data_IF_463898244008
#
_entry.id   IF_463898244008
#
_cell.length_a   1.000
_cell.length_b   1.000
_cell.length_c   1.000
_cell.angle_alpha   90.00
_cell.angle_beta   90.00
_cell.angle_gamma   90.00
#
_symmetry.space_group_name_H-M   'P 1'
#
loop_
_entity.id
_entity.type
_entity.pdbx_description
1 polymer ?
#
# COMPACT_ATOMS: atom_id res chain seq x y z
N UNK A 1 -3.22 48.95 -0.11
CA UNK A 1 -2.23 48.45 0.75
C UNK A 1 -2.76 47.29 1.81
N UNK A 2 -3.22 46.65 1.75
CA UNK A 2 -4.33 45.29 2.47
C UNK A 2 -3.89 43.87 1.60
N UNK A 3 -3.57 44.17 -0.03
CA UNK A 3 -3.87 43.11 -0.34
C UNK A 3 -2.88 42.26 -1.08
N UNK A 4 -1.32 43.08 -0.49
CA UNK A 4 -0.15 42.91 -1.47
C UNK A 4 -0.23 41.92 -0.50
N UNK A 5 -0.28 41.68 0.61
CA UNK A 5 0.50 40.66 1.85
C UNK A 5 -0.31 39.05 1.51
N UNK A 6 -1.53 39.33 0.81
CA UNK A 6 -2.42 38.12 0.71
C UNK A 6 -2.33 37.17 -0.41
N UNK A 7 -0.54 37.92 -1.48
CA UNK A 7 -0.22 37.13 -2.68
C UNK A 7 1.08 36.27 -2.05
N UNK A 8 1.58 36.68 -0.32
CA UNK A 8 2.61 35.59 -0.44
C UNK A 8 1.89 34.30 0.59
N UNK A 9 0.97 34.56 0.74
CA UNK A 9 0.22 32.93 1.78
C UNK A 9 -0.28 31.53 0.74
N UNK A 10 -0.03 31.80 -0.84
CA UNK A 10 -0.81 30.73 -1.56
C UNK A 10 0.47 30.18 -2.53
N UNK A 11 1.69 30.27 -2.17
CA UNK A 11 2.71 29.44 -2.74
C UNK A 11 3.11 28.34 -2.19
N UNK A 12 2.88 27.68 -0.84
CA UNK A 12 3.69 26.94 -0.29
C UNK A 12 2.73 25.40 0.67
N UNK A 13 1.04 25.75 -0.19
CA UNK A 13 0.19 24.96 0.36
C UNK A 13 0.07 23.45 -0.83
N UNK A 14 1.04 23.05 -2.04
CA UNK A 14 0.87 22.13 -2.50
C UNK A 14 2.55 21.44 -2.68
N UNK A 15 3.15 21.11 -1.35
CA UNK A 15 3.97 20.27 -1.11
C UNK A 15 2.96 18.73 -1.63
N UNK A 16 2.48 18.78 -3.25
CA UNK A 16 2.39 17.62 -3.61
C UNK A 16 3.16 16.48 -2.62
N UNK A 17 2.91 15.73 -1.68
CA UNK A 17 3.87 14.56 -1.14
C UNK A 17 3.59 13.26 -2.04
N UNK A 18 4.47 13.56 -3.10
CA UNK A 18 5.00 13.01 -3.95
C UNK A 18 5.68 11.16 -3.26
N UNK A 19 4.88 10.33 -3.09
CA UNK A 19 5.14 9.36 -2.31
C UNK A 19 5.99 8.46 -3.29
N UNK A 20 7.48 8.33 -3.15
CA UNK A 20 8.31 7.77 -3.15
C UNK A 20 8.27 6.33 -3.85
N UNK A 21 8.76 5.85 -4.82
CA UNK A 21 8.80 4.09 -4.83
C UNK A 21 9.09 3.08 -3.39
N UNK A 22 9.95 3.94 -2.62
CA UNK A 22 10.30 3.24 -1.52
C UNK A 22 9.56 3.25 -0.23
N UNK A 23 8.42 4.76 -0.26
CA UNK A 23 7.97 4.91 0.36
C UNK A 23 6.41 4.21 0.15
N UNK A 24 5.88 3.50 -0.79
CA UNK A 24 4.69 3.19 -1.37
C UNK A 24 5.42 1.35 -1.21
N UNK A 25 6.54 0.99 -1.28
CA UNK A 25 7.15 -0.09 -0.89
C UNK A 25 7.34 -1.08 0.70
N UNK A 26 7.37 0.55 1.32
CA UNK A 26 6.94 0.38 3.27
C UNK A 26 5.90 0.50 3.65
N UNK A 27 4.70 1.07 2.51
CA UNK A 27 3.26 1.18 3.24
C UNK A 27 2.81 -0.05 2.55
N UNK A 28 3.27 -0.43 1.88
CA UNK A 28 2.88 -2.41 1.29
C UNK A 28 3.50 -2.97 2.29
N UNK A 29 4.22 -2.92 2.70
CA UNK A 29 5.25 -3.87 3.63
C UNK A 29 4.18 -3.95 4.99
N UNK A 30 3.78 -2.87 5.47
CA UNK A 30 3.00 -2.27 6.54
C UNK A 30 1.50 -3.05 6.41
N UNK A 31 1.40 -2.88 5.31
CA UNK A 31 -0.26 -3.78 4.72
C UNK A 31 0.05 -5.18 5.39
N UNK A 32 0.74 -5.87 4.29
CA UNK A 32 0.76 -7.35 4.27
C UNK A 32 1.17 -7.91 5.73
N UNK A 33 1.96 -7.04 6.13
CA UNK A 33 2.53 -7.41 7.59
C UNK A 33 1.24 -7.56 8.70
N UNK A 34 0.41 -6.62 8.94
CA UNK A 34 -0.38 -6.47 9.94
C UNK A 34 -2.14 -6.77 9.22
N UNK A 35 -2.08 -6.95 7.81
CA UNK A 35 -4.03 -7.65 7.15
C UNK A 35 -3.62 -8.85 7.02
N UNK A 36 -1.99 -8.86 6.02
CA UNK A 36 -2.33 -10.73 5.45
C UNK A 36 -1.86 -11.41 6.12
N UNK A 37 -0.48 -11.00 6.91
CA UNK A 37 0.00 -11.95 7.73
C UNK A 37 -0.50 -12.55 9.23
N UNK A 38 -1.54 -11.90 9.32
CA UNK A 38 -2.55 -12.06 10.72
C UNK A 38 -3.25 -13.82 10.36
N UNK A 39 -3.46 -13.64 8.94
CA UNK A 39 -4.08 -15.39 8.56
C UNK A 39 -2.86 -16.09 8.34
N UNK A 40 -1.82 -15.68 7.36
CA UNK A 40 -0.91 -16.27 6.88
C UNK A 40 -0.14 -16.86 8.03
N UNK A 41 -0.01 -16.34 9.15
CA UNK A 41 0.94 -17.08 10.12
C UNK A 41 0.14 -18.31 10.47
N UNK A 42 -1.03 -18.31 10.77
CA UNK A 42 -1.58 -19.65 11.55
C UNK A 42 -2.16 -20.32 10.34
N UNK A 43 -2.42 -20.09 8.63
CA UNK A 43 -3.24 -20.63 7.87
C UNK A 43 -2.49 -21.18 6.86
N UNK A 44 -1.24 -19.98 6.51
CA UNK A 44 -0.16 -20.51 5.29
C UNK A 44 0.92 -20.08 5.31
N UNK A 45 1.94 -20.41 6.59
CA UNK A 45 3.01 -19.89 6.84
C UNK A 45 3.90 -20.22 5.56
N UNK A 46 4.03 -21.30 4.88
CA UNK A 46 4.61 -20.35 3.71
C UNK A 46 4.08 -19.61 2.61
N UNK A 47 3.44 -18.55 2.94
CA UNK A 47 3.31 -17.60 2.39
C UNK A 47 2.89 -16.58 3.22
N UNK A 48 4.23 -16.33 4.53
CA UNK A 48 4.30 -15.09 5.29
C UNK A 48 5.08 -13.97 4.26
N UNK A 49 4.56 -13.12 4.59
CA UNK A 49 5.22 -11.90 3.36
C UNK A 49 6.47 -11.06 4.72
N UNK A 50 7.34 -10.67 4.15
CA UNK A 50 8.56 -10.13 5.07
C UNK A 50 9.50 -9.26 3.46
N UNK A 51 10.04 -8.22 3.84
CA UNK A 51 10.47 -7.42 2.69
C UNK A 51 11.20 -8.13 1.99
N UNK A 52 12.26 -8.95 1.99
CA UNK A 52 13.10 -9.71 1.11
C UNK A 52 12.26 -10.26 0.28
N UNK A 53 11.14 -10.77 0.67
CA UNK A 53 10.23 -11.63 -0.39
C UNK A 53 8.77 -11.33 -0.85
N UNK A 54 8.54 -10.01 -0.53
CA UNK A 54 7.45 -9.05 -1.40
C UNK A 54 7.70 -8.90 -2.40
N UNK A 55 8.45 -8.41 -3.13
CA UNK A 55 8.95 -8.61 -4.62
C UNK A 55 8.62 -9.69 -5.37
N UNK A 56 9.12 -11.02 -4.85
CA UNK A 56 8.61 -12.32 -5.50
C UNK A 56 7.28 -12.62 -5.75
N UNK A 57 6.17 -12.18 -4.53
CA UNK A 57 5.02 -12.70 -4.70
C UNK A 57 3.84 -11.57 -5.25
N UNK A 58 4.56 -10.86 -5.39
CA UNK A 58 4.05 -9.08 -6.25
C UNK A 58 2.73 -9.62 -7.11
N UNK A 59 3.24 -10.48 -8.24
CA UNK A 59 2.21 -11.21 -9.00
C UNK A 59 0.81 -12.29 -8.48
N UNK A 60 1.13 -12.52 -7.23
CA UNK A 60 -0.02 -13.41 -6.68
C UNK A 60 -1.06 -12.69 -6.20
N UNK A 61 -0.19 -11.21 -4.66
CA UNK A 61 -0.44 -10.61 -4.45
C UNK A 61 -1.39 -9.62 -5.01
N UNK A 62 -1.17 -9.19 -6.30
CA UNK A 62 -1.92 -8.64 -7.30
C UNK A 62 -3.41 -9.73 -7.71
N UNK A 63 -3.23 -10.55 -8.03
CA UNK A 63 -3.95 -11.66 -8.51
C UNK A 63 -5.18 -12.29 -7.72
N UNK A 64 -4.71 -12.15 -6.38
CA UNK A 64 -5.45 -12.53 -5.39
C UNK A 64 -6.22 -11.60 -5.06
N UNK A 65 -5.98 -10.15 -4.67
CA UNK A 65 -6.29 -9.28 -3.69
C UNK A 65 -7.21 -8.50 -5.12
N UNK A 66 -6.74 -8.53 -5.85
CA UNK A 66 -6.95 -7.36 -6.57
C UNK A 66 -7.85 -7.76 -8.25
N UNK A 67 -7.47 -8.89 -8.68
CA UNK A 67 -7.92 -9.33 -9.73
C UNK A 67 -9.12 -10.59 -9.51
N UNK A 68 -9.08 -11.40 -8.46
CA UNK A 68 -9.68 -12.50 -7.71
C UNK A 68 -10.75 -11.92 -6.76
N UNK A 69 -10.39 -10.91 -5.87
CA UNK A 69 -11.06 -10.44 -4.90
C UNK A 69 -11.08 -11.73 -3.82
N UNK A 70 -10.23 -12.59 -3.49
CA UNK A 70 -9.94 -13.45 -2.53
C UNK A 70 -9.52 -13.53 -1.42
N UNK A 71 -8.71 -11.88 -1.35
CA UNK A 71 -7.86 -11.84 -0.42
C UNK A 71 -8.52 -10.30 0.43
N UNK A 72 -8.41 -10.04 1.31
CA UNK A 72 -8.36 -10.72 2.61
C UNK A 72 -9.19 -11.76 2.65
N UNK A 73 -8.78 -13.12 3.04
CA UNK A 73 -9.86 -13.93 3.36
C UNK A 73 -11.11 -13.82 4.74
N UNK A 74 -12.28 -14.38 4.50
CA UNK A 74 -12.99 -13.82 5.49
C UNK A 74 -13.44 -12.61 5.95
N UNK A 75 -13.97 -12.09 6.81
CA UNK A 75 -14.87 -10.65 6.82
C UNK A 75 -14.17 -9.93 8.47
N UNK A 76 -13.39 -10.37 8.64
CA UNK A 76 -12.81 -10.24 10.41
C UNK A 76 -11.73 -9.13 9.81
N UNK A 77 -10.37 -9.35 8.94
CA UNK A 77 -9.43 -8.54 8.32
C UNK A 77 -10.12 -7.43 7.39
N UNK A 78 -10.39 -6.31 7.14
CA UNK A 78 -10.22 -5.72 5.69
C UNK A 78 -9.17 -4.69 5.32
N UNK A 79 -9.00 -4.46 4.76
CA UNK A 79 -8.18 -3.26 3.61
C UNK A 79 -8.83 -1.92 4.21
N UNK A 80 -8.48 -0.86 4.62
CA UNK A 80 -9.30 0.09 4.48
C UNK A 80 -8.59 1.02 2.54
N UNK A 81 -9.31 1.77 2.19
CA UNK A 81 -9.42 2.46 0.84
C UNK A 81 -7.19 3.01 0.74
N UNK A 82 -7.46 3.55 1.83
CA UNK A 82 -5.61 3.86 1.63
C UNK A 82 -4.93 2.80 1.77
N UNK A 83 -4.90 1.44 2.32
CA UNK A 83 -4.34 0.36 2.37
C UNK A 83 -4.64 -0.10 1.29
N UNK A 84 -5.59 -0.27 0.70
CA UNK A 84 -5.82 -0.88 -0.85
C UNK A 84 -5.05 -0.08 -1.80
N UNK A 85 -5.21 0.86 -1.93
CA UNK A 85 -4.69 1.91 -3.33
C UNK A 85 -3.14 1.88 -2.90
N UNK A 86 -2.34 1.78 -1.55
CA UNK A 86 -0.82 1.85 -1.34
C UNK A 86 -0.23 0.37 -1.70
N UNK A 87 -1.07 -0.85 -1.24
CA UNK A 87 -0.81 -1.94 -1.26
C UNK A 87 -0.71 -2.33 -3.22
N UNK A 88 -1.90 -1.77 -3.70
CA UNK A 88 -1.77 -1.67 -5.40
C UNK A 88 -0.81 -0.17 -6.19
N UNK A 89 -0.62 0.52 -5.54
CA UNK A 89 0.37 1.19 -6.46
C UNK A 89 1.62 0.31 -6.63
N UNK A 90 2.16 -0.06 -4.79
CA UNK A 90 3.54 -0.62 -5.30
C UNK A 90 3.16 -2.01 -6.11
N UNK A 91 2.01 -2.86 -5.64
CA UNK A 91 2.27 -4.04 -7.07
C UNK A 91 2.31 -3.61 -8.26
N UNK A 92 1.56 -3.09 -8.70
CA UNK A 92 1.54 -2.05 -10.04
C UNK A 92 3.20 -2.28 -10.64
N UNK A 93 3.40 -1.01 -9.77
CA UNK A 93 4.54 -0.75 -9.93
C UNK A 93 5.98 -2.05 -9.98
N UNK A 94 6.20 -2.69 -9.52
CA UNK A 94 6.44 -4.27 -9.21
C UNK A 94 6.41 -5.24 -10.41
N UNK A 95 5.45 -5.29 -10.76
CA UNK A 95 5.27 -6.57 -11.80
C UNK A 95 5.52 -6.34 -12.82
N UNK A 96 6.26 -5.30 -13.88
CA UNK A 96 6.85 -4.85 -14.75
C UNK A 96 8.09 -5.40 -14.84
#
# INVERSE_FOLDING_TARGET
>A
MKYLIILFTLLSAIHEAHATPEDDKQKALLVLQTKCNVCHVRNNPFRIFKERNMERNAKDIYKQVFVKGRMPLGGEVKLTAEEREALKRWVEATIH
#
